data_IF_650201980339
#
_entry.id   IF_650201980339
#
_cell.length_a   1.000
_cell.length_b   1.000
_cell.length_c   1.000
_cell.angle_alpha   90.00
_cell.angle_beta   90.00
_cell.angle_gamma   90.00
#
_symmetry.space_group_name_H-M   'P 1'
#
loop_
_entity.id
_entity.type
_entity.pdbx_description
1 polymer ?
#
# COMPACT_ATOMS: atom_id res chain seq x y z
N UNK A 1 -10.35 -41.02 -13.70
CA UNK A 1 -9.92 -41.40 -13.04
C UNK A 1 -10.20 -42.85 -12.28
N UNK A 2 -9.99 -43.70 -11.87
CA UNK A 2 -10.17 -45.00 -11.10
C UNK A 2 -9.74 -45.44 -10.03
N UNK A 3 -10.22 -45.34 -8.50
CA UNK A 3 -9.43 -45.13 -7.65
C UNK A 3 -10.30 -44.33 -6.37
N UNK A 4 -10.34 -45.47 -5.02
CA UNK A 4 -11.13 -45.50 -3.98
C UNK A 4 -10.64 -44.02 -3.80
N UNK A 5 -11.25 -42.69 -3.40
CA UNK A 5 -11.00 -41.45 -2.62
C UNK A 5 -10.28 -42.03 -1.12
N UNK A 6 -9.11 -41.85 -0.67
CA UNK A 6 -8.93 -42.08 0.35
C UNK A 6 -9.65 -41.87 1.74
N UNK A 7 -9.49 -42.69 2.90
CA UNK A 7 -10.29 -42.69 3.82
C UNK A 7 -9.79 -40.85 4.89
N UNK A 8 -11.10 -40.69 4.74
CA UNK A 8 -11.60 -39.26 5.34
C UNK A 8 -12.84 -39.33 5.42
N UNK A 9 -13.48 -39.00 6.22
CA UNK A 9 -14.98 -38.96 7.15
C UNK A 9 -15.66 -39.20 5.82
N UNK A 10 -15.36 -38.60 4.74
CA UNK A 10 -16.00 -37.92 3.48
C UNK A 10 -15.73 -38.79 2.31
N UNK A 11 -16.02 -40.40 2.29
CA UNK A 11 -16.31 -41.43 1.44
C UNK A 11 -17.00 -40.72 -0.12
N UNK A 12 -16.38 -40.59 -1.30
CA UNK A 12 -16.71 -40.88 -2.36
C UNK A 12 -16.54 -42.04 -3.52
N UNK A 13 -17.57 -42.35 -3.45
CA UNK A 13 -17.46 -43.57 -3.68
C UNK A 13 -18.17 -43.32 -5.44
N UNK A 14 -17.08 -43.68 -6.34
CA UNK A 14 -17.44 -43.40 -8.04
C UNK A 14 -18.03 -44.41 -8.31
N UNK A 15 -19.10 -44.26 -8.91
CA UNK A 15 -20.11 -45.39 -9.42
C UNK A 15 -19.44 -45.67 -10.93
N UNK A 16 -18.78 -44.73 -11.61
CA UNK A 16 -18.89 -44.61 -13.10
C UNK A 16 -17.41 -43.77 -13.06
N UNK A 17 -16.47 -44.79 -14.49
CA UNK A 17 -15.26 -44.05 -14.59
C UNK A 17 -15.66 -42.35 -15.13
N UNK A 18 -14.38 -41.84 -14.50
CA UNK A 18 -14.20 -40.24 -14.74
C UNK A 18 -13.45 -40.38 -15.68
N UNK A 19 -14.00 -39.55 -16.79
CA UNK A 19 -13.24 -39.09 -18.25
C UNK A 19 -12.86 -37.76 -18.00
N UNK A 20 -11.75 -37.18 -18.07
CA UNK A 20 -11.08 -35.30 -18.27
C UNK A 20 -10.49 -35.68 -19.46
N UNK A 21 -10.75 -34.42 -19.98
CA UNK A 21 -10.34 -33.73 -21.50
C UNK A 21 -9.62 -32.46 -21.14
N UNK A 22 -8.61 -32.03 -21.51
CA UNK A 22 -8.19 -30.57 -20.78
C UNK A 22 -8.81 -30.21 -19.94
N UNK A 23 -8.94 -30.76 -18.47
CA UNK A 23 -9.50 -30.52 -17.40
C UNK A 23 -10.69 -30.47 -17.17
N UNK A 24 -11.88 -30.99 -18.43
CA UNK A 24 -13.40 -30.67 -18.25
C UNK A 24 -13.58 -32.40 -18.28
N UNK A 25 -14.38 -32.55 -16.69
CA UNK A 25 -15.27 -33.58 -17.38
C UNK A 25 -15.74 -33.86 -18.86
N UNK A 26 -16.05 -35.04 -19.53
CA UNK A 26 -16.60 -35.31 -20.64
C UNK A 26 -17.86 -36.01 -20.92
N UNK A 27 -18.16 -36.63 -19.77
CA UNK A 27 -19.23 -37.63 -19.54
C UNK A 27 -19.57 -37.96 -18.59
N UNK A 28 -21.53 -37.31 -18.41
CA UNK A 28 -22.00 -37.43 -16.75
C UNK A 28 -21.31 -39.01 -16.27
N UNK A 29 -20.92 -38.76 -14.83
CA UNK A 29 -20.35 -39.53 -13.78
C UNK A 29 -20.94 -39.75 -12.91
N UNK A 30 -21.46 -40.60 -12.25
CA UNK A 30 -22.22 -40.79 -10.70
C UNK A 30 -21.76 -40.87 -9.81
N UNK A 31 -21.68 -40.28 -8.96
CA UNK A 31 -20.68 -40.29 -7.47
C UNK A 31 -21.48 -40.08 -6.72
N UNK A 32 -21.21 -41.26 -5.39
CA UNK A 32 -21.93 -41.41 -4.06
C UNK A 32 -20.65 -40.34 -3.23
N UNK A 33 -21.46 -39.53 -2.45
CA UNK A 33 -20.48 -38.52 -1.36
C UNK A 33 -21.29 -38.13 -0.48
N UNK A 34 -20.71 -38.22 1.03
CA UNK A 34 -20.87 -38.22 2.02
C UNK A 34 -21.07 -36.60 2.11
N UNK A 35 -22.49 -36.38 2.98
CA UNK A 35 -23.28 -35.04 3.05
C UNK A 35 -22.73 -34.03 3.29
N UNK A 36 -21.58 -33.78 3.54
CA UNK A 36 -21.54 -31.77 3.78
C UNK A 36 -21.55 -30.85 2.54
N UNK A 37 -21.33 -31.51 1.59
CA UNK A 37 -21.62 -30.83 0.42
C UNK A 37 -22.27 -31.21 -0.39
N UNK A 38 -23.06 -32.14 -0.29
CA UNK A 38 -23.93 -32.55 -1.07
C UNK A 38 -25.33 -31.71 -1.53
N UNK A 39 -25.56 -31.11 -0.94
CA UNK A 39 -26.73 -29.98 -1.16
C UNK A 39 -26.22 -29.10 -1.73
N UNK A 40 -24.92 -28.44 -1.59
CA UNK A 40 -24.59 -27.17 -2.01
C UNK A 40 -24.09 -27.77 -3.98
N UNK A 41 -23.48 -28.66 -4.07
CA UNK A 41 -23.21 -29.61 -5.19
C UNK A 41 -24.78 -29.42 -6.18
N UNK A 42 -25.67 -30.25 -5.55
CA UNK A 42 -26.96 -30.07 -5.97
C UNK A 42 -27.58 -28.57 -6.76
N UNK A 43 -27.36 -27.50 -5.92
CA UNK A 43 -27.73 -26.35 -5.94
C UNK A 43 -26.52 -25.50 -7.22
N UNK A 44 -25.38 -26.17 -6.85
CA UNK A 44 -25.00 -24.90 -7.90
C UNK A 44 -25.04 -26.28 -9.43
N UNK A 45 -25.21 -27.36 -9.93
CA UNK A 45 -25.52 -27.91 -10.87
C UNK A 45 -26.65 -27.57 -10.84
N UNK A 46 -27.61 -27.32 -10.15
CA UNK A 46 -29.24 -26.61 -10.85
C UNK A 46 -29.12 -25.24 -11.96
N UNK A 47 -28.01 -24.97 -11.27
CA UNK A 47 -27.65 -23.37 -12.03
C UNK A 47 -27.97 -22.31 -10.88
N UNK A 48 -28.22 -22.62 -9.30
CA UNK A 48 -28.75 -21.60 -8.36
C UNK A 48 -27.32 -20.63 -7.89
N UNK A 49 -27.10 -19.74 -7.21
CA UNK A 49 -26.30 -19.33 -6.51
C UNK A 49 -25.96 -20.19 -5.09
N UNK A 50 -24.72 -20.48 -4.67
CA UNK A 50 -24.09 -21.13 -3.32
C UNK A 50 -23.42 -20.22 -2.50
N UNK A 51 -23.77 -20.43 -1.56
CA UNK A 51 -22.77 -19.70 -0.34
C UNK A 51 -22.07 -20.53 0.64
N UNK A 52 -21.44 -20.55 1.08
CA UNK A 52 -20.43 -21.40 1.83
C UNK A 52 -20.85 -21.00 3.54
N UNK A 53 -20.52 -22.02 4.32
CA UNK A 53 -21.48 -21.72 5.64
C UNK A 53 -20.82 -20.07 6.53
N UNK A 54 -19.59 -19.10 5.68
CA UNK A 54 -19.36 -18.36 6.13
C UNK A 54 -19.90 -16.98 5.45
N UNK A 55 -21.45 -17.40 4.05
CA UNK A 55 -22.00 -16.75 3.61
C UNK A 55 -21.06 -16.08 1.97
N UNK A 56 -19.55 -17.13 1.73
CA UNK A 56 -19.08 -16.51 0.73
C UNK A 56 -19.47 -17.08 -0.37
N UNK A 57 -19.68 -16.50 -1.81
CA UNK A 57 -20.07 -17.25 -2.88
C UNK A 57 -19.18 -18.64 -3.48
N UNK A 58 -19.92 -19.71 -3.77
CA UNK A 58 -19.03 -20.70 -4.17
C UNK A 58 -18.86 -20.39 -5.31
N UNK A 59 -17.73 -20.39 -6.29
CA UNK A 59 -17.50 -19.77 -8.19
C UNK A 59 -17.31 -20.98 -9.12
N UNK A 60 -16.67 -22.33 -8.44
CA UNK A 60 -16.93 -23.63 -8.74
C UNK A 60 -16.79 -24.86 -8.19
N UNK A 61 -17.09 -26.15 -8.59
CA UNK A 61 -16.45 -26.92 -7.62
C UNK A 61 -15.50 -27.70 -8.28
N UNK A 62 -14.48 -28.52 -8.10
CA UNK A 62 -13.57 -28.89 -9.18
C UNK A 62 -12.81 -30.20 -8.01
N UNK A 63 -12.43 -31.14 -8.73
CA UNK A 63 -11.27 -32.21 -8.03
C UNK A 63 -10.20 -31.90 -7.93
N UNK A 64 -9.41 -32.40 -6.84
CA UNK A 64 -7.81 -32.26 -6.76
C UNK A 64 -6.87 -33.60 -7.37
N UNK A 65 -5.86 -33.38 -7.78
CA UNK A 65 -4.89 -34.47 -8.07
C UNK A 65 -5.06 -35.57 -7.54
N UNK A 66 -5.70 -35.89 -6.00
CA UNK A 66 -6.02 -37.03 -4.91
C UNK A 66 -7.38 -37.47 -5.33
N UNK A 67 -8.51 -36.49 -6.43
CA UNK A 67 -9.80 -37.21 -6.55
C UNK A 67 -10.49 -36.46 -5.52
N UNK A 68 -10.01 -36.01 -4.45
CA UNK A 68 -11.29 -35.10 -3.60
C UNK A 68 -12.06 -33.65 -4.32
N UNK A 69 -13.30 -33.40 -3.59
CA UNK A 69 -14.05 -32.48 -4.37
C UNK A 69 -13.63 -31.27 -3.54
N UNK A 70 -13.18 -30.14 -4.39
CA UNK A 70 -13.07 -29.18 -3.68
C UNK A 70 -13.80 -27.96 -3.95
N UNK A 71 -13.83 -26.55 -3.83
CA UNK A 71 -14.81 -25.45 -4.43
C UNK A 71 -13.86 -24.42 -4.00
N UNK A 72 -13.62 -23.35 -4.96
CA UNK A 72 -13.14 -22.12 -5.20
C UNK A 72 -14.83 -21.09 -5.12
N UNK A 73 -14.10 -20.27 -3.73
CA UNK A 73 -15.33 -19.49 -3.57
C UNK A 73 -14.90 -17.82 -3.77
N UNK A 74 -15.41 -16.68 -3.82
CA UNK A 74 -14.74 -15.60 -4.27
C UNK A 74 -14.36 -15.50 -2.75
N UNK A 75 -13.11 -14.35 -3.28
CA UNK A 75 -12.02 -14.08 -2.11
C UNK A 75 -12.67 -13.04 -0.69
N UNK A 76 -12.55 -13.73 0.20
CA UNK A 76 -13.33 -12.53 1.19
C UNK A 76 -12.27 -11.66 1.30
N UNK A 77 -13.14 -10.44 2.19
CA UNK A 77 -11.90 -9.78 2.84
C UNK A 77 -11.59 -9.59 3.77
N UNK A 78 -9.92 -10.34 4.06
CA UNK A 78 -9.09 -10.77 5.38
C UNK A 78 -8.64 -9.82 5.58
N UNK A 79 -9.08 -9.29 7.16
CA UNK A 79 -7.92 -8.58 7.99
C UNK A 79 -7.08 -8.79 7.75
N UNK A 80 -6.11 -7.89 7.53
CA UNK A 80 -4.31 -7.76 7.87
C UNK A 80 -3.92 -8.95 9.03
N UNK A 81 -2.79 -9.31 9.03
CA UNK A 81 -2.59 -10.03 10.35
C UNK A 81 -2.06 -8.72 10.99
N UNK A 82 -1.74 -9.42 12.77
CA UNK A 82 -1.43 -7.91 13.74
C UNK A 82 -0.06 -8.17 13.46
N UNK A 83 0.63 -9.26 13.00
CA UNK A 83 2.10 -9.29 12.69
C UNK A 83 2.69 -10.01 11.00
N UNK A 84 3.14 -8.56 10.26
CA UNK A 84 3.56 -8.81 9.03
C UNK A 84 4.65 -9.27 9.53
N UNK A 85 5.09 -10.48 8.74
CA UNK A 85 5.97 -11.18 8.19
C UNK A 85 6.42 -11.70 6.83
N UNK A 86 7.49 -11.87 6.11
CA UNK A 86 8.36 -11.70 5.13
C UNK A 86 7.97 -10.92 3.63
N UNK A 87 7.43 -9.77 4.37
CA UNK A 87 7.16 -8.61 3.49
C UNK A 87 8.31 -8.10 2.89
N UNK A 88 9.19 -7.88 3.49
CA UNK A 88 10.41 -6.95 2.82
C UNK A 88 11.27 -6.71 4.56
N UNK A 89 12.15 -6.84 4.34
CA UNK A 89 13.54 -6.21 5.10
C UNK A 89 14.16 -5.34 4.77
N UNK A 90 15.12 -4.78 5.85
CA UNK A 90 15.81 -3.57 5.48
C UNK A 90 17.09 -3.57 4.72
N UNK A 91 17.60 -4.74 3.89
CA UNK A 91 18.05 -5.00 3.06
C UNK A 91 17.30 -4.42 1.25
N UNK A 92 15.89 -4.79 1.80
CA UNK A 92 15.18 -4.72 0.47
C UNK A 92 15.52 -2.74 0.30
N UNK A 93 15.06 -2.09 1.31
CA UNK A 93 15.12 -0.58 1.14
C UNK A 93 16.82 0.02 0.83
N UNK A 94 17.74 -0.63 1.30
CA UNK A 94 18.96 -0.30 0.78
C UNK A 94 19.03 -0.66 -0.15
N UNK A 95 18.84 -2.03 -1.48
CA UNK A 95 18.84 -1.94 -2.50
C UNK A 95 17.94 -1.41 -3.44
N UNK A 96 16.80 -1.03 -3.07
CA UNK A 96 15.85 -0.15 -3.82
C UNK A 96 16.80 1.20 -4.36
N UNK A 97 16.93 1.69 -2.85
CA UNK A 97 17.82 2.80 -3.24
C UNK A 97 18.63 2.84 -3.99
N UNK A 98 19.35 1.87 -3.68
CA UNK A 98 21.09 2.04 -4.92
C UNK A 98 20.83 1.75 -5.57
N UNK A 99 19.42 0.74 -6.30
CA UNK A 99 18.81 0.71 -7.94
C UNK A 99 18.46 2.15 -8.15
N UNK A 100 18.19 2.53 -7.27
CA UNK A 100 17.63 4.07 -7.84
C UNK A 100 19.09 5.18 -8.30
N UNK A 101 20.13 5.61 -7.30
CA UNK A 101 21.07 5.91 -7.33
C UNK A 101 22.00 5.61 -7.71
N UNK A 102 22.67 4.47 -8.40
CA UNK A 102 23.48 3.35 -8.56
C UNK A 102 24.60 3.74 -7.58
N UNK A 103 24.36 4.34 -6.20
CA UNK A 103 25.65 4.68 -4.89
C UNK A 103 24.47 4.27 -3.99
N UNK A 104 25.56 3.97 -2.48
CA UNK A 104 24.81 4.26 -1.20
C UNK A 104 24.86 5.69 -0.91
N UNK A 105 23.52 6.24 -0.79
CA UNK A 105 23.54 8.03 -0.14
C UNK A 105 22.88 7.86 1.13
N UNK A 106 22.36 6.95 1.13
CA UNK A 106 21.80 7.01 3.13
C UNK A 106 21.75 5.81 3.54
N UNK A 107 21.91 5.70 5.13
CA UNK A 107 21.68 4.94 6.34
C UNK A 107 20.90 3.88 6.28
N UNK A 108 20.22 3.05 6.08
CA UNK A 108 18.71 2.28 6.49
C UNK A 108 17.08 3.04 6.14
N UNK A 109 17.45 3.48 5.19
CA UNK A 109 15.94 3.42 3.98
C UNK A 109 14.77 2.42 4.21
N UNK A 110 13.65 2.83 5.00
CA UNK A 110 12.69 1.87 5.21
C UNK A 110 12.41 1.22 3.41
N UNK A 111 11.96 0.22 3.34
CA UNK A 111 11.49 -0.32 1.86
C UNK A 111 10.43 0.00 1.52
N UNK A 112 9.83 0.67 0.51
CA UNK A 112 8.75 1.00 -0.62
C UNK A 112 8.00 0.00 -0.39
N UNK A 113 7.76 -0.97 -0.60
CA UNK A 113 6.97 -2.51 -0.74
C UNK A 113 6.29 -2.09 1.09
N UNK A 114 6.86 -1.83 1.86
CA UNK A 114 6.31 -1.75 3.58
C UNK A 114 5.18 -0.52 3.55
N UNK A 115 5.52 0.06 3.31
CA UNK A 115 5.22 1.72 3.12
C UNK A 115 3.86 1.44 2.36
N UNK A 116 4.11 1.10 1.03
CA UNK A 116 2.86 0.71 -0.13
C UNK A 116 2.00 -0.27 0.51
N UNK A 117 2.23 -1.11 1.21
CA UNK A 117 1.56 -1.98 2.08
C UNK A 117 0.42 -1.69 2.75
N UNK A 118 1.31 -0.95 3.98
CA UNK A 118 0.23 0.20 5.09
C UNK A 118 -0.35 1.25 4.52
N UNK A 119 0.23 1.91 3.67
CA UNK A 119 -0.82 2.72 2.98
C UNK A 119 -2.12 2.18 2.43
N UNK A 120 -1.96 1.39 1.62
CA UNK A 120 -3.31 0.46 0.94
C UNK A 120 -4.04 -0.31 1.97
N UNK A 121 -3.69 -0.73 3.27
CA UNK A 121 -4.83 -1.03 4.22
C UNK A 121 -5.59 0.22 4.84
N UNK A 122 -4.86 1.63 4.43
CA UNK A 122 -5.43 2.72 5.16
C UNK A 122 -5.63 3.90 4.44
N UNK A 123 -5.56 3.53 3.34
CA UNK A 123 -5.65 5.29 2.42
C UNK A 123 -6.83 4.65 1.27
N UNK A 124 -7.75 5.44 1.11
CA UNK A 124 -8.38 5.76 0.12
C UNK A 124 -7.71 6.49 -1.11
N UNK A 125 -8.30 6.18 -2.32
CA UNK A 125 -7.45 6.83 -3.63
C UNK A 125 -7.53 8.18 -3.71
N UNK A 126 -7.94 9.22 -2.84
CA UNK A 126 -8.15 10.65 -2.60
C UNK A 126 -7.07 11.44 -1.54
N UNK A 127 -6.69 10.14 -0.68
CA UNK A 127 -6.22 10.45 0.66
C UNK A 127 -4.85 11.38 0.65
N UNK A 128 -4.50 11.87 1.69
CA UNK A 128 -3.41 12.80 2.05
C UNK A 128 -2.92 11.72 3.15
N UNK A 129 -1.19 11.74 2.24
CA UNK A 129 -0.18 11.05 3.63
C UNK A 129 0.57 11.98 4.11
N UNK A 130 0.62 12.23 4.93
CA UNK A 130 1.89 13.03 6.03
C UNK A 130 2.87 12.01 6.22
N UNK A 131 3.91 12.04 6.38
CA UNK A 131 5.47 11.89 6.84
C UNK A 131 6.57 13.00 7.16
N UNK A 132 6.00 13.17 8.25
CA UNK A 132 7.40 14.22 9.31
C UNK A 132 8.75 13.54 9.60
N UNK A 133 8.75 12.45 9.39
CA UNK A 133 9.85 12.14 9.54
C UNK A 133 10.73 11.21 8.35
N UNK A 134 10.48 12.17 7.37
CA UNK A 134 10.52 11.02 5.79
C UNK A 134 11.98 10.59 5.30
N UNK A 135 12.96 10.74 6.30
CA UNK A 135 14.31 10.26 5.77
C UNK A 135 14.61 10.65 4.13
N UNK A 136 14.44 9.58 3.63
CA UNK A 136 15.00 9.39 2.33
C UNK A 136 13.79 9.15 1.21
N UNK A 137 12.67 9.94 2.00
CA UNK A 137 11.48 9.87 1.29
C UNK A 137 10.77 8.81 0.64
N UNK A 138 10.68 7.52 1.58
CA UNK A 138 10.38 5.96 1.30
C UNK A 138 8.82 6.27 0.68
N UNK A 139 8.15 7.26 1.39
CA UNK A 139 6.84 7.39 1.48
C UNK A 139 6.33 7.94 0.29
N UNK A 140 6.63 9.01 -0.30
CA UNK A 140 6.69 9.57 -1.63
C UNK A 140 6.57 8.98 -2.51
N UNK A 141 7.63 7.88 -2.52
CA UNK A 141 7.83 6.57 -3.71
C UNK A 141 6.74 5.83 -3.69
N UNK A 142 6.20 5.19 -2.12
CA UNK A 142 5.56 4.11 -2.12
C UNK A 142 3.77 4.89 -2.57
N UNK A 143 3.80 6.06 -2.10
CA UNK A 143 2.52 6.58 -2.38
C UNK A 143 2.28 6.47 -4.36
N UNK A 144 3.55 6.92 -4.64
CA UNK A 144 3.79 7.01 -5.98
C UNK A 144 3.54 5.68 -6.97
N UNK A 145 3.99 4.79 -6.66
CA UNK A 145 4.04 3.06 -6.46
C UNK A 145 2.36 2.68 -6.96
N UNK A 146 1.34 3.02 -5.38
CA UNK A 146 0.19 2.86 -5.25
C UNK A 146 -0.67 3.55 -6.19
N UNK A 147 -0.34 4.80 -6.14
CA UNK A 147 -1.20 5.38 -7.82
C UNK A 147 -0.97 5.18 -8.84
N UNK A 148 0.12 4.47 -9.01
CA UNK A 148 0.14 4.08 -10.59
C UNK A 148 -0.59 2.08 -10.53
N UNK A 149 -0.08 1.99 -9.57
CA UNK A 149 -0.93 0.28 -9.53
C UNK A 149 -2.41 0.03 -9.76
N UNK A 150 -3.39 0.88 -8.52
CA UNK A 150 -4.59 1.32 -8.74
C UNK A 150 -5.30 2.73 -9.18
N UNK A 151 -4.68 3.65 -9.76
CA UNK A 151 -5.47 4.68 -10.50
C UNK A 151 -6.09 5.66 -9.77
N UNK A 152 -5.17 5.71 -8.07
CA UNK A 152 -4.91 6.83 -6.90
C UNK A 152 -5.08 7.99 -7.23
N UNK A 153 -5.18 9.01 -6.71
CA UNK A 153 -4.63 10.46 -6.74
C UNK A 153 -4.40 10.33 -5.34
N UNK A 154 -3.28 10.11 -4.50
CA UNK A 154 -3.49 10.26 -3.00
C UNK A 154 -2.16 10.99 -3.51
N UNK A 155 -1.88 12.16 -2.56
CA UNK A 155 -0.97 13.69 -1.90
C UNK A 155 -0.41 12.91 -0.85
N UNK A 156 1.08 13.32 -0.87
CA UNK A 156 1.75 13.18 -0.18
C UNK A 156 2.57 14.42 0.63
N UNK A 157 2.63 14.66 1.76
CA UNK A 157 4.05 15.67 2.53
C UNK A 157 4.64 15.03 3.71
N UNK A 158 5.87 15.91 2.96
CA UNK A 158 7.17 14.75 3.60
C UNK A 158 7.88 16.32 4.06
N UNK A 159 7.52 15.67 5.50
CA UNK A 159 8.49 16.97 6.60
C UNK A 159 10.03 16.32 6.77
N UNK A 160 11.05 16.72 6.94
CA UNK A 160 12.44 16.62 7.28
C UNK A 160 13.47 17.78 7.51
N UNK A 161 13.98 17.63 8.70
CA UNK A 161 15.06 18.43 8.73
C UNK A 161 16.24 18.47 8.12
N UNK A 162 16.74 19.63 7.58
CA UNK A 162 18.15 19.49 6.57
C UNK A 162 19.45 19.01 7.41
N UNK A 163 19.24 18.14 8.36
CA UNK A 163 20.57 17.34 8.54
C UNK A 163 21.67 17.34 7.71
N UNK A 164 22.75 17.78 7.57
CA UNK A 164 24.16 17.99 7.04
C UNK A 164 24.49 16.68 6.91
N UNK A 165 24.73 15.73 5.57
CA UNK A 165 25.79 14.78 5.66
C UNK A 165 26.89 14.84 5.80
N UNK A 166 28.03 14.12 6.29
CA UNK A 166 29.22 13.76 6.80
C UNK A 166 29.62 14.55 5.45
N UNK A 167 30.87 15.16 5.95
CA UNK A 167 31.45 15.97 4.60
C UNK A 167 32.22 14.45 3.89
N UNK A 168 32.58 13.66 4.55
CA UNK A 168 33.46 12.49 3.71
C UNK A 168 32.21 11.03 3.41
N UNK A 169 31.05 11.70 3.16
CA UNK A 169 29.89 10.58 2.92
C UNK A 169 30.19 10.57 1.48
N UNK A 170 29.96 9.97 0.64
CA UNK A 170 29.54 9.72 -1.00
C UNK A 170 28.50 10.34 -1.17
N UNK A 171 27.22 10.64 -0.15
CA UNK A 171 26.63 11.38 -0.35
C UNK A 171 27.04 12.91 -0.59
N UNK A 172 27.58 13.13 0.13
CA UNK A 172 28.59 14.83 0.00
C UNK A 172 29.39 15.04 -0.83
N UNK A 173 29.58 14.07 -1.34
CA UNK A 173 30.82 13.90 -2.34
C UNK A 173 29.94 14.20 -3.65
N UNK A 174 28.81 13.50 -3.93
CA UNK A 174 28.05 13.42 -4.94
C UNK A 174 27.04 14.99 -5.03
N UNK A 175 27.12 16.10 -3.89
CA UNK A 175 26.63 17.20 -3.91
C UNK A 175 25.24 17.00 -3.28
N UNK A 176 24.80 16.30 -2.27
CA UNK A 176 23.65 16.27 -1.26
C UNK A 176 24.35 16.47 -0.26
N UNK A 177 24.19 18.17 0.14
CA UNK A 177 24.54 18.36 1.33
C UNK A 177 23.91 18.04 2.87
N UNK A 178 22.36 18.11 2.78
CA UNK A 178 21.73 17.39 3.58
C UNK A 178 20.80 16.37 3.33
N UNK A 179 20.47 15.49 4.28
CA UNK A 179 19.09 14.60 3.59
C UNK A 179 17.61 14.73 3.25
N UNK A 180 17.35 16.04 3.08
CA UNK A 180 16.59 16.76 2.32
C UNK A 180 16.92 16.25 0.75
N UNK A 181 17.81 16.62 0.58
CA UNK A 181 18.62 16.48 -1.08
C UNK A 181 18.33 15.19 -1.24
N UNK A 182 18.71 14.45 -0.98
CA UNK A 182 18.91 12.97 -0.75
C UNK A 182 17.13 12.54 -1.24
N UNK A 183 16.54 12.94 -0.05
CA UNK A 183 14.84 13.03 -0.30
C UNK A 183 13.98 13.19 -2.06
N UNK A 184 14.87 14.58 -2.08
CA UNK A 184 13.76 15.14 -3.48
C UNK A 184 14.52 14.60 -4.48
N UNK A 185 15.77 14.01 -4.74
CA UNK A 185 15.99 13.41 -5.67
C UNK A 185 15.58 12.04 -5.76
N UNK A 186 15.33 11.55 -4.60
CA UNK A 186 14.28 9.73 -4.32
C UNK A 186 13.15 10.03 -5.21
N UNK A 187 12.78 11.01 -4.99
CA UNK A 187 11.35 10.94 -5.71
C UNK A 187 11.36 11.76 -6.85
N UNK A 188 12.40 12.16 -7.11
CA UNK A 188 12.48 12.40 -8.74
C UNK A 188 12.43 11.15 -9.21
N UNK A 189 13.82 10.29 -9.19
CA UNK A 189 14.17 8.90 -9.68
C UNK A 189 13.37 8.49 -9.73
N UNK A 190 12.21 8.30 -8.84
CA UNK A 190 11.12 7.09 -8.41
C UNK A 190 9.99 7.47 -9.36
N UNK A 191 9.44 8.77 -9.15
CA UNK A 191 8.75 9.06 -10.28
C UNK A 191 9.13 8.98 -11.45
N UNK A 192 10.43 9.34 -12.00
CA UNK A 192 10.82 8.95 -13.69
C UNK A 192 10.65 7.00 -14.14
N UNK A 193 10.98 6.71 -12.92
CA UNK A 193 11.00 5.27 -13.12
C UNK A 193 9.73 4.65 -12.92
N UNK A 194 8.71 5.10 -12.08
CA UNK A 194 7.14 4.32 -12.45
C UNK A 194 6.91 4.78 -13.76
N UNK A 195 7.01 6.12 -13.85
CA UNK A 195 6.17 6.05 -15.37
C UNK A 195 6.94 5.69 -16.51
N UNK A 196 7.87 5.28 -16.39
CA UNK A 196 8.53 4.09 -17.53
C UNK A 196 8.04 3.20 -17.35
N UNK A 197 7.96 2.05 -16.11
CA UNK A 197 7.32 1.09 -15.88
C UNK A 197 5.89 0.56 -16.02
N UNK A 198 5.26 2.20 -16.25
CA UNK A 198 3.74 2.27 -16.16
C UNK A 198 3.27 3.04 -17.30
N UNK A 199 3.44 3.02 -18.50
CA UNK A 199 3.64 3.90 -19.40
C UNK A 199 2.00 4.24 -20.14
N UNK A 200 0.89 2.95 -19.48
CA UNK A 200 -0.32 2.88 -19.75
C UNK A 200 -1.19 4.18 -18.28
N UNK A 201 -0.28 4.40 -17.69
CA UNK A 201 -1.44 5.41 -16.62
C UNK A 201 -0.41 7.12 -16.80
N UNK A 202 -1.33 7.67 -17.61
CA UNK A 202 -1.14 8.80 -18.75
C UNK A 202 -1.28 9.70 -17.36
N UNK A 203 -2.43 9.67 -16.38
CA UNK A 203 -2.69 10.71 -15.38
C UNK A 203 -2.09 10.87 -14.05
N UNK A 204 -0.70 9.85 -14.27
CA UNK A 204 -0.01 9.82 -12.78
C UNK A 204 0.94 11.31 -12.55
N UNK A 205 0.44 11.90 -11.10
CA UNK A 205 1.47 12.66 -11.00
C UNK A 205 2.28 12.06 -10.01
N UNK A 206 3.53 12.67 -10.57
CA UNK A 206 4.72 12.41 -10.16
C UNK A 206 5.49 13.84 -9.61
N UNK A 207 4.48 14.63 -9.55
CA UNK A 207 5.04 16.53 -9.01
C UNK A 207 5.60 16.47 -7.66
N UNK A 208 6.03 17.32 -7.28
CA UNK A 208 5.92 17.94 -6.27
C UNK A 208 6.37 19.37 -6.05
N UNK A 209 6.50 20.14 -4.88
CA UNK A 209 6.58 21.21 -4.11
C UNK A 209 7.76 20.96 -3.51
N UNK A 210 8.66 22.44 -3.38
CA UNK A 210 9.76 22.28 -2.08
C UNK A 210 9.52 23.22 -1.28
N UNK A 211 8.90 23.24 0.13
CA UNK A 211 8.78 24.51 0.54
C UNK A 211 9.62 24.38 1.81
N UNK A 212 9.93 25.41 2.32
CA UNK A 212 11.06 25.44 3.66
C UNK A 212 10.28 26.74 4.29
N UNK A 213 10.53 25.92 5.76
CA UNK A 213 9.61 26.56 6.74
C UNK A 213 10.31 28.06 7.05
N UNK A 214 9.65 29.19 7.29
CA UNK A 214 10.35 30.44 7.77
C UNK A 214 9.73 30.66 9.27
N UNK A 215 10.26 31.65 9.58
CA UNK A 215 9.56 32.54 11.08
C UNK A 215 8.32 32.76 10.23
N UNK A 216 7.20 32.60 11.85
CA UNK A 216 5.78 32.92 11.36
C UNK A 216 5.58 34.36 11.46
N UNK A 217 5.25 34.66 10.80
CA UNK A 217 4.79 36.64 10.51
C UNK A 217 4.05 37.07 11.36
N UNK A 218 3.61 36.42 12.55
CA UNK A 218 2.85 36.56 14.04
C UNK A 218 4.14 36.58 14.92
N UNK A 219 3.73 37.36 16.15
CA UNK A 219 4.82 38.10 16.98
C UNK A 219 4.60 36.52 17.83
N UNK A 220 5.49 36.17 18.71
CA UNK A 220 5.29 35.01 19.71
C UNK A 220 4.19 35.70 20.88
N UNK A 221 3.77 35.16 20.94
CA UNK A 221 2.35 35.19 22.25
C UNK A 221 2.34 33.96 23.52
N UNK A 222 2.99 34.30 24.41
CA UNK A 222 3.27 33.23 25.33
C UNK A 222 2.04 33.63 26.31
N UNK A 223 0.97 33.28 26.51
CA UNK A 223 -0.23 33.76 27.25
C UNK A 223 -0.39 32.18 28.64
N UNK A 224 -0.10 32.14 29.47
CA UNK A 224 -0.44 31.64 30.95
C UNK A 224 -1.81 30.89 30.50
N UNK A 225 -2.44 30.46 30.62
CA UNK A 225 -4.32 29.78 30.92
C UNK A 225 -4.93 30.84 31.82
N UNK A 226 -4.20 31.37 32.53
CA UNK A 226 -4.68 32.49 33.64
C UNK A 226 -5.38 33.95 32.91
N UNK A 227 -4.03 33.98 32.12
CA UNK A 227 -4.04 35.31 31.74
C UNK A 227 -4.94 35.30 30.54
N UNK A 228 -5.45 34.64 29.73
CA UNK A 228 -5.98 34.86 28.29
C UNK A 228 -7.45 35.60 28.95
N UNK A 229 -8.01 36.57 28.42
CA UNK A 229 -9.28 36.83 28.42
C UNK A 229 -9.52 37.34 26.98
N UNK A 230 -10.70 37.87 26.87
CA UNK A 230 -12.15 37.50 25.56
C UNK A 230 -11.67 38.67 25.16
N UNK A 231 -10.86 39.81 25.44
CA UNK A 231 -10.43 41.29 24.45
C UNK A 231 -8.64 40.78 23.87
N UNK A 232 -8.08 39.85 24.65
CA UNK A 232 -6.73 39.34 24.37
C UNK A 232 -6.85 38.18 23.03
N UNK A 233 -8.04 38.02 22.71
CA UNK A 233 -8.53 37.10 21.46
C UNK A 233 -9.26 37.68 20.29
N UNK A 234 -9.82 38.78 20.88
CA UNK A 234 -9.74 40.20 19.64
C UNK A 234 -8.84 40.97 19.30
N UNK A 235 -7.51 41.09 20.18
CA UNK A 235 -6.55 41.65 19.72
C UNK A 235 -5.23 41.20 19.54
N UNK A 236 -5.49 39.32 18.95
CA UNK A 236 -4.68 38.79 18.07
C UNK A 236 -5.14 39.16 16.76
N UNK A 237 -5.63 39.72 16.27
CA UNK A 237 -5.40 40.18 14.86
C UNK A 237 -4.58 41.19 14.15
N UNK A 238 -3.94 42.04 15.41
CA UNK A 238 -3.04 43.11 15.45
C UNK A 238 -1.68 42.15 15.31
N UNK A 239 -1.33 41.14 15.83
CA UNK A 239 -0.39 39.96 16.21
C UNK A 239 0.84 40.20 15.35
N UNK A 240 0.41 41.01 14.34
CA UNK A 240 1.69 40.64 13.08
C UNK A 240 2.76 41.94 13.45
N UNK A 241 3.96 40.50 13.43
CA UNK A 241 5.69 41.09 13.55
C UNK A 241 5.83 42.57 12.55
N UNK A 242 6.44 43.54 13.26
CA UNK A 242 6.29 45.24 12.59
C UNK A 242 7.18 45.24 11.32
N UNK A 243 7.77 44.13 11.10
CA UNK A 243 8.84 44.22 9.90
C UNK A 243 8.43 42.97 8.61
N UNK A 244 7.13 42.93 8.65
CA UNK A 244 6.21 42.20 7.70
C UNK A 244 5.80 42.93 6.72
N UNK A 245 5.63 42.45 5.50
CA UNK A 245 5.44 43.24 4.22
C UNK A 245 3.80 42.65 3.89
N UNK A 246 2.96 43.53 3.08
CA UNK A 246 1.76 42.28 2.54
C UNK A 246 1.83 41.73 1.80
N UNK A 247 3.48 41.30 1.10
CA UNK A 247 3.57 39.64 0.34
C UNK A 247 3.91 38.90 1.74
N UNK A 248 4.68 39.28 2.24
CA UNK A 248 4.45 38.24 3.52
C UNK A 248 3.29 37.62 4.35
N UNK A 249 2.51 38.23 4.24
CA UNK A 249 1.32 38.13 4.77
C UNK A 249 0.03 37.47 3.62
N UNK A 250 0.46 37.44 2.46
CA UNK A 250 0.17 36.43 1.78
C UNK A 250 0.74 35.52 1.03
N UNK A 251 1.44 35.45 1.57
CA UNK A 251 2.84 34.43 1.26
C UNK A 251 3.29 33.44 2.04
N UNK A 252 3.21 33.44 3.63
CA UNK A 252 3.97 33.36 4.35
C UNK A 252 2.57 31.83 5.24
#
# INVERSE_FOLDING_TARGET
FTGELGESEKEYILSDEMRFENGKLVADTRVKAGFAMKNQVEEFISGKEVFDTKGQRVLRFYFNNSGILFYEKEKSVINPRTVISGLANTKNGSSELITLFNKKYFDFPKPSVLIKFLAKLITENDSLVLDFFSGSATTAHAVMQLNAEDGGKRKFIMVQLPEKTDEKSEAFKAGYKNICEIGKERIRRAGKKIKEENPNATNLDTGFRVLKLAETNMTDVYYSPLEINQQMLLEQEENIKPDRTDLDLLFG
#
